data_IF_730167000253
#
_entry.id   IF_730167000253
#
_cell.length_a   1.000
_cell.length_b   1.000
_cell.length_c   1.000
_cell.angle_alpha   90.00
_cell.angle_beta   90.00
_cell.angle_gamma   90.00
#
_symmetry.space_group_name_H-M   'P 1'
#
loop_
_entity.id
_entity.type
_entity.pdbx_description
1 polymer ?
#
# COMPACT_ATOMS: atom_id res chain seq x y z
N UNK A 1 -50.71 -3.15 -20.85
CA UNK A 1 -50.11 -2.41 -21.70
C UNK A 1 -48.30 -1.70 -20.76
N UNK A 2 -49.51 -0.46 -20.17
CA UNK A 2 -48.20 0.64 -19.68
C UNK A 2 -47.91 -0.31 -18.68
N UNK A 3 -48.50 -0.97 -17.45
CA UNK A 3 -47.71 -1.69 -16.18
C UNK A 3 -46.36 -2.81 -16.90
N UNK A 4 -46.64 -3.10 -17.99
CA UNK A 4 -45.61 -4.41 -18.53
C UNK A 4 -44.36 -3.31 -19.20
N UNK A 5 -44.79 -2.04 -19.42
CA UNK A 5 -43.79 -1.36 -20.34
C UNK A 5 -42.53 -0.81 -19.16
N UNK A 6 -43.28 -0.39 -17.51
CA UNK A 6 -42.59 -0.28 -16.58
C UNK A 6 -41.93 -1.27 -15.74
N UNK A 7 -42.55 -2.51 -15.86
CA UNK A 7 -41.98 -3.75 -15.01
C UNK A 7 -40.68 -4.17 -15.80
N UNK A 8 -40.49 -3.53 -17.69
CA UNK A 8 -40.07 -3.72 -18.37
C UNK A 8 -38.58 -3.02 -18.51
N UNK A 9 -38.88 -1.34 -17.96
CA UNK A 9 -38.04 -0.42 -18.41
C UNK A 9 -37.34 -0.28 -16.58
N UNK A 10 -37.96 -1.10 -15.89
CA UNK A 10 -37.08 -1.31 -14.31
C UNK A 10 -36.35 -2.34 -14.05
N UNK A 11 -36.83 -3.27 -14.79
CA UNK A 11 -35.92 -4.36 -15.24
C UNK A 11 -34.53 -4.24 -15.94
N UNK A 12 -34.61 -3.15 -16.69
CA UNK A 12 -33.39 -2.94 -17.88
C UNK A 12 -32.78 -1.87 -17.22
N UNK A 13 -33.58 -1.06 -16.40
CA UNK A 13 -32.37 -0.02 -15.33
C UNK A 13 -32.01 -0.84 -14.37
N UNK A 14 -32.46 -1.95 -13.80
CA UNK A 14 -31.72 -2.28 -12.42
C UNK A 14 -30.04 -3.56 -13.53
N UNK A 15 -30.51 -3.96 -14.57
CA UNK A 15 -29.39 -5.09 -15.23
C UNK A 15 -28.60 -4.00 -15.73
N UNK A 16 -28.63 -2.98 -15.94
CA UNK A 16 -27.75 -1.65 -16.24
C UNK A 16 -27.05 -1.50 -15.16
N UNK A 17 -27.49 -0.85 -14.22
CA UNK A 17 -27.11 -0.38 -13.10
C UNK A 17 -26.14 -1.50 -12.42
N UNK A 18 -26.74 -2.64 -11.92
CA UNK A 18 -25.84 -4.08 -11.90
C UNK A 18 -24.75 -4.17 -12.54
N UNK A 19 -24.77 -4.35 -14.21
CA UNK A 19 -23.33 -4.57 -15.03
C UNK A 19 -22.72 -3.15 -14.78
N UNK A 20 -23.07 -2.09 -14.61
CA UNK A 20 -22.26 -1.06 -14.43
C UNK A 20 -20.96 -1.31 -12.99
N UNK A 21 -22.23 -1.59 -12.14
CA UNK A 21 -21.08 -2.01 -10.83
C UNK A 21 -20.26 -2.85 -10.77
N UNK A 22 -20.58 -4.00 -11.22
CA UNK A 22 -19.75 -5.15 -11.74
C UNK A 22 -18.66 -5.03 -12.17
N UNK A 23 -18.88 -3.89 -13.25
CA UNK A 23 -17.48 -3.57 -14.32
C UNK A 23 -16.69 -2.46 -13.37
N UNK A 24 -17.39 -1.61 -12.70
CA UNK A 24 -16.50 -0.75 -11.70
C UNK A 24 -15.56 -1.30 -10.33
N UNK A 25 -16.28 -2.27 -10.18
CA UNK A 25 -15.80 -3.05 -8.95
C UNK A 25 -14.54 -3.92 -9.53
N UNK A 26 -14.77 -4.86 -10.61
CA UNK A 26 -13.56 -5.52 -11.63
C UNK A 26 -12.53 -4.62 -11.68
N UNK A 27 -12.85 -3.28 -12.10
CA UNK A 27 -11.74 -2.20 -12.87
C UNK A 27 -11.02 -1.90 -11.62
N UNK A 28 -11.86 -1.76 -10.52
CA UNK A 28 -11.12 -1.04 -9.48
C UNK A 28 -9.96 -2.10 -9.02
N UNK A 29 -10.46 -3.03 -8.71
CA UNK A 29 -9.49 -4.56 -8.23
C UNK A 29 -8.45 -4.77 -9.26
N UNK A 30 -8.81 -4.67 -10.36
CA UNK A 30 -7.13 -4.44 -11.55
C UNK A 30 -6.72 -3.78 -11.17
N UNK A 31 -7.02 -2.32 -10.98
CA UNK A 31 -5.77 -1.20 -10.54
C UNK A 31 -5.25 -1.50 -9.34
N UNK A 32 -5.78 -2.02 -8.25
CA UNK A 32 -4.97 -2.63 -6.90
C UNK A 32 -4.91 -3.48 -7.43
N UNK A 33 -4.42 -4.80 -7.61
CA UNK A 33 -3.50 -5.36 -8.33
C UNK A 33 -2.58 -5.18 -8.98
N UNK A 34 -2.41 -4.13 -9.99
CA UNK A 34 -1.34 -4.09 -10.93
C UNK A 34 -0.17 -2.65 -9.89
N UNK A 35 -1.20 -1.89 -9.18
CA UNK A 35 -0.24 -1.00 -7.58
C UNK A 35 0.48 -2.51 -7.02
N UNK A 36 -0.48 -3.38 -6.05
CA UNK A 36 0.67 -4.27 -5.71
C UNK A 36 1.85 -4.48 -6.51
N UNK A 37 1.89 -5.36 -7.48
CA UNK A 37 2.47 -6.18 -8.50
C UNK A 37 3.59 -5.44 -8.70
N UNK A 38 3.59 -3.69 -8.99
CA UNK A 38 4.35 -2.84 -9.30
C UNK A 38 4.89 -2.36 -8.36
N UNK A 39 4.69 -2.83 -6.89
CA UNK A 39 4.96 -1.85 -5.63
C UNK A 39 6.50 -2.59 -5.34
N UNK A 40 7.20 -1.91 -4.57
CA UNK A 40 8.84 -2.33 -4.22
C UNK A 40 8.93 -1.83 -2.82
N UNK A 41 9.31 -2.66 -2.33
CA UNK A 41 9.97 -2.61 -0.59
C UNK A 41 11.21 -1.31 -0.96
N UNK A 42 11.37 -0.32 0.18
CA UNK A 42 11.53 0.98 -0.04
C UNK A 42 11.64 1.65 1.23
N UNK A 43 13.09 2.13 1.49
CA UNK A 43 13.02 2.60 2.76
C UNK A 43 12.66 3.72 3.33
N UNK A 44 11.59 4.30 3.92
CA UNK A 44 11.05 5.08 4.87
C UNK A 44 11.74 6.01 5.53
N UNK A 45 11.72 7.40 5.94
CA UNK A 45 12.08 7.78 6.93
C UNK A 45 11.15 9.23 7.31
N UNK A 46 10.24 9.40 8.51
CA UNK A 46 10.18 10.61 8.40
C UNK A 46 9.73 10.84 9.77
N UNK A 47 9.13 12.34 10.07
CA UNK A 47 9.38 12.42 11.45
C UNK A 47 7.57 12.36 11.96
N UNK A 48 7.78 11.71 13.03
CA UNK A 48 6.23 11.54 13.75
C UNK A 48 6.26 12.19 15.44
N UNK A 49 5.43 12.34 15.71
CA UNK A 49 5.29 13.11 17.11
C UNK A 49 6.25 12.88 17.82
N UNK A 50 7.25 13.90 17.83
CA UNK A 50 8.73 14.04 18.10
C UNK A 50 9.75 13.14 17.78
N UNK A 51 9.18 12.27 17.06
CA UNK A 51 10.12 10.71 16.74
C UNK A 51 10.33 11.09 15.40
N UNK A 52 11.58 10.33 14.85
CA UNK A 52 12.02 10.26 13.68
C UNK A 52 11.82 8.76 13.51
N UNK A 53 11.03 8.25 12.59
CA UNK A 53 10.74 6.86 12.80
C UNK A 53 11.05 6.72 10.88
N UNK A 54 11.77 5.09 11.20
CA UNK A 54 12.42 4.84 9.87
C UNK A 54 11.55 2.97 10.19
N UNK A 55 11.41 3.01 8.35
CA UNK A 55 10.17 1.80 8.37
C UNK A 55 10.74 1.49 6.69
N UNK A 56 10.32 0.29 6.51
CA UNK A 56 10.22 -0.36 4.94
C UNK A 56 8.76 -0.40 4.84
N UNK A 57 8.56 0.06 3.27
CA UNK A 57 7.57 0.20 3.15
C UNK A 57 7.19 -0.17 1.51
N UNK A 58 6.00 -1.24 1.87
CA UNK A 58 5.71 -1.13 -0.24
C UNK A 58 5.19 -0.17 -0.58
N UNK A 59 6.12 0.37 -1.71
CA UNK A 59 5.59 1.69 -2.21
C UNK A 59 5.17 1.18 -3.27
N UNK A 60 3.60 1.67 -4.32
CA UNK A 60 3.70 1.21 -5.93
C UNK A 60 4.33 2.71 -6.06
N UNK A 61 4.44 2.17 -7.76
CA UNK A 61 4.74 3.64 -8.33
C UNK A 61 4.01 5.17 -8.48
N UNK A 62 2.32 4.81 -8.08
CA UNK A 62 1.87 5.97 -7.82
C UNK A 62 0.64 5.22 -6.66
N UNK A 63 0.13 6.50 -5.98
CA UNK A 63 -0.89 5.87 -5.01
C UNK A 63 0.17 6.34 -3.77
N UNK A 64 -0.63 5.33 -2.38
CA UNK A 64 -0.09 5.60 -1.20
C UNK A 64 0.61 4.32 -1.07
N UNK A 65 1.45 4.59 0.15
CA UNK A 65 1.84 3.56 0.74
C UNK A 65 1.23 2.75 1.46
N UNK A 66 1.80 1.17 0.75
CA UNK A 66 0.23 -0.16 0.49
C UNK A 66 0.59 -0.84 2.10
N UNK A 67 1.93 -1.12 2.43
CA UNK A 67 2.43 -2.11 3.77
C UNK A 67 3.67 -1.34 4.06
N UNK A 68 3.62 -0.99 5.84
CA UNK A 68 4.55 -0.38 6.44
C UNK A 68 5.42 -1.18 7.56
N UNK A 69 6.66 -0.95 7.84
CA UNK A 69 6.87 -1.82 8.89
C UNK A 69 7.96 -0.96 9.51
N UNK A 70 7.64 -0.77 10.49
CA UNK A 70 8.33 0.09 11.68
C UNK A 70 9.97 -0.54 11.69
N UNK A 71 10.46 0.05 11.55
CA UNK A 71 12.06 -0.94 12.63
C UNK A 71 12.57 -0.08 13.54
N UNK A 72 12.57 1.41 13.42
CA UNK A 72 13.25 1.92 15.00
C UNK A 72 12.05 3.28 14.87
N UNK A 73 11.68 3.81 16.50
CA UNK A 73 11.03 4.99 16.55
C UNK A 73 12.27 5.88 16.87
N UNK A 74 12.85 6.94 16.66
CA UNK A 74 14.34 7.60 17.65
C UNK A 74 13.62 9.02 17.80
N UNK A 75 13.76 9.35 19.32
CA UNK A 75 13.70 10.78 19.88
C UNK A 75 14.48 11.55 18.96
N UNK A 76 13.56 12.26 18.93
CA UNK A 76 14.37 13.85 17.69
C UNK A 76 15.28 14.79 18.98
N UNK A 77 15.33 14.48 20.15
CA UNK A 77 15.77 14.49 21.20
C UNK A 77 17.12 13.54 21.84
N UNK A 78 17.27 12.50 21.09
CA UNK A 78 18.32 11.23 21.33
C UNK A 78 19.95 11.62 21.10
N UNK A 79 20.65 12.13 22.17
CA UNK A 79 22.11 12.36 21.99
C UNK A 79 22.66 11.30 21.08
N UNK A 80 22.10 9.95 20.74
CA UNK A 80 22.80 8.68 20.29
C UNK A 80 21.78 8.90 18.87
N UNK A 81 21.08 10.28 18.42
CA UNK A 81 19.93 9.68 17.62
C UNK A 81 20.91 9.44 16.04
N UNK A 82 21.93 10.16 15.43
CA UNK A 82 22.77 9.91 14.28
C UNK A 82 22.90 7.99 14.25
N UNK A 83 23.56 7.57 15.24
CA UNK A 83 24.28 6.42 15.01
C UNK A 83 23.16 5.30 15.26
N UNK A 84 21.60 6.12 15.97
CA UNK A 84 20.34 5.13 15.85
C UNK A 84 20.19 5.21 14.69
N UNK A 85 19.42 6.19 13.61
CA UNK A 85 19.65 6.24 12.47
C UNK A 85 19.75 5.85 11.37
N UNK A 86 21.08 5.61 11.33
CA UNK A 86 21.96 5.10 10.31
C UNK A 86 21.95 3.44 10.38
N UNK A 87 21.80 3.22 11.71
CA UNK A 87 21.67 1.68 11.94
C UNK A 87 20.32 1.06 11.56
N UNK A 88 19.53 1.83 11.99
CA UNK A 88 17.76 1.62 11.47
C UNK A 88 17.90 1.47 9.85
N UNK A 89 18.50 2.88 9.33
CA UNK A 89 18.34 2.69 7.95
C UNK A 89 18.89 2.02 7.26
N UNK A 90 20.07 1.54 7.81
CA UNK A 90 21.09 0.02 7.24
C UNK A 90 19.83 -1.38 7.47
N UNK A 91 19.81 -1.77 8.56
CA UNK A 91 18.76 -2.75 8.61
C UNK A 91 17.55 -2.47 7.75
N UNK A 92 16.72 -1.36 7.63
CA UNK A 92 15.89 -1.24 6.76
C UNK A 92 15.97 -1.28 5.19
N UNK A 93 17.33 -1.17 4.67
CA UNK A 93 18.00 -1.04 3.37
C UNK A 93 17.93 -2.71 3.38
N UNK A 94 18.51 -3.40 4.31
CA UNK A 94 18.93 -5.02 3.68
C UNK A 94 17.22 -5.62 3.74
N UNK A 95 16.60 -5.36 5.00
CA UNK A 95 15.15 -5.93 4.89
C UNK A 95 14.18 -5.35 3.21
N UNK A 96 14.20 -4.02 2.78
CA UNK A 96 13.69 -3.75 1.82
C UNK A 96 14.37 -5.01 0.35
N UNK A 97 15.48 -5.35 0.53
CA UNK A 97 16.40 -5.68 -0.10
C UNK A 97 16.24 -7.19 -0.26
N UNK A 98 15.86 -8.13 0.83
CA UNK A 98 15.45 -9.39 0.77
C UNK A 98 14.49 -9.43 0.29
N UNK A 99 12.90 -8.46 0.82
CA UNK A 99 11.91 -8.85 0.34
C UNK A 99 11.22 -8.11 -1.00
N UNK A 100 12.25 -7.69 -1.70
CA UNK A 100 12.04 -7.46 -3.51
C UNK A 100 12.51 -8.21 -3.93
N UNK A 101 13.42 -9.88 -3.28
CA UNK A 101 13.98 -10.96 -3.65
C UNK A 101 15.11 -10.67 -3.77
N UNK A 102 16.47 -9.62 -3.22
CA UNK A 102 17.96 -9.72 -3.42
C UNK A 102 18.76 -10.80 -3.04
N UNK A 103 18.30 -11.24 -1.66
CA UNK A 103 19.12 -12.13 -0.84
C UNK A 103 18.08 -13.44 -0.27
N UNK A 104 18.90 -14.28 0.50
CA UNK A 104 18.21 -15.24 1.15
C UNK A 104 17.71 -14.73 1.85
N UNK A 105 16.26 -15.89 2.19
CA UNK A 105 15.79 -15.27 3.63
C UNK A 105 15.82 -14.69 4.63
N UNK A 106 15.55 -13.74 5.02
CA UNK A 106 15.80 -13.75 6.78
C UNK A 106 15.08 -14.70 7.69
N UNK A 107 15.82 -14.92 8.80
CA UNK A 107 15.22 -15.59 9.30
C UNK A 107 14.34 -14.82 10.84
N UNK A 108 13.19 -15.32 11.20
CA UNK A 108 11.87 -14.74 11.74
C UNK A 108 12.26 -14.44 13.13
#
# INVERSE_FOLDING_TARGET
MRAVALLLAVGVTVVVALGCHLLLTALAGRRDRRAVRAARWQVLHYGRDGRTVVAVGLVPPRGPVLDEHVVDRIPDTDPGWNDRFLRARLSAEERAYHLNGGGPPLPG
#
